data_IF_596298989494
#
_entry.id   IF_596298989494
#
_cell.length_a   1.000
_cell.length_b   1.000
_cell.length_c   1.000
_cell.angle_alpha   90.00
_cell.angle_beta   90.00
_cell.angle_gamma   90.00
#
_symmetry.space_group_name_H-M   'P 1'
#
loop_
_entity.id
_entity.type
_entity.pdbx_description
1 polymer ?
#
# COMPACT_ATOMS: atom_id res chain seq x y z
N UNK A 1 3.77 11.15 -34.73
CA UNK A 1 2.82 12.18 -33.57
C UNK A 1 1.56 10.77 -33.87
N UNK A 2 0.82 11.07 -35.03
CA UNK A 2 -0.56 9.90 -34.83
C UNK A 2 -0.59 8.22 -34.13
N UNK A 3 0.94 8.13 -34.81
CA UNK A 3 0.88 6.35 -34.35
C UNK A 3 1.58 6.01 -32.79
N UNK A 4 1.93 6.94 -32.04
CA UNK A 4 2.39 7.01 -31.11
C UNK A 4 1.18 7.25 -30.12
N UNK A 5 0.48 8.42 -30.84
CA UNK A 5 -1.04 8.54 -30.09
C UNK A 5 -2.00 7.68 -29.91
N UNK A 6 -2.15 6.57 -31.08
CA UNK A 6 -2.77 5.73 -31.58
C UNK A 6 -2.01 4.55 -30.34
N UNK A 7 -0.84 4.14 -30.01
CA UNK A 7 -0.34 3.58 -29.45
C UNK A 7 -0.76 3.31 -28.20
N UNK A 8 -0.74 4.66 -27.40
CA UNK A 8 -0.76 4.73 -26.19
C UNK A 8 -2.41 4.69 -25.89
N UNK A 9 -3.26 5.02 -26.88
CA UNK A 9 -4.39 4.31 -26.52
C UNK A 9 -4.66 2.59 -26.25
N UNK A 10 -4.05 2.39 -27.17
CA UNK A 10 -4.13 0.67 -27.20
C UNK A 10 -3.53 -0.21 -25.96
N UNK A 11 -2.23 0.99 -25.12
CA UNK A 11 -2.14 0.75 -23.93
C UNK A 11 -3.38 1.08 -23.07
N UNK A 12 -3.35 1.65 -22.60
CA UNK A 12 -4.80 2.09 -22.22
C UNK A 12 -6.06 1.17 -21.91
N UNK A 13 -6.27 0.77 -23.30
CA UNK A 13 -7.33 0.03 -23.74
C UNK A 13 -6.64 -1.43 -22.81
N UNK A 14 -5.34 -2.00 -23.08
CA UNK A 14 -5.05 -3.41 -22.92
C UNK A 14 -4.41 -2.76 -21.07
N UNK A 15 -4.03 -1.50 -20.67
CA UNK A 15 -4.62 -1.53 -18.55
C UNK A 15 -5.99 -1.77 -18.59
N UNK A 16 -6.53 -0.87 -18.85
CA UNK A 16 -8.42 -1.12 -18.94
C UNK A 16 -8.47 -3.05 -18.90
N UNK A 17 -8.39 -3.33 -19.65
CA UNK A 17 -9.06 -4.99 -19.67
C UNK A 17 -8.31 -5.81 -18.48
N UNK A 18 -6.62 -5.95 -18.56
CA UNK A 18 -5.88 -6.47 -17.42
C UNK A 18 -6.75 -5.79 -16.70
N UNK A 19 -6.55 -4.57 -15.50
CA UNK A 19 -7.76 -4.24 -14.27
C UNK A 19 -8.89 -4.84 -14.27
N UNK A 20 -9.54 -4.61 -15.40
CA UNK A 20 -11.14 -5.40 -15.37
C UNK A 20 -10.27 -6.94 -15.77
N UNK A 21 -9.88 -7.71 -15.68
CA UNK A 21 -9.65 -9.69 -15.27
C UNK A 21 -8.94 -9.22 -14.07
N UNK A 22 -8.03 -8.51 -13.65
CA UNK A 22 -7.54 -8.84 -12.14
C UNK A 22 -8.07 -8.35 -11.10
N UNK A 23 -8.40 -7.32 -10.81
CA UNK A 23 -8.75 -6.58 -9.51
C UNK A 23 -9.72 -7.47 -9.09
N UNK A 24 -10.71 -8.16 -9.45
CA UNK A 24 -11.80 -8.86 -9.12
C UNK A 24 -10.47 -10.18 -7.70
N UNK A 25 -10.24 -10.33 -9.00
CA UNK A 25 -9.04 -11.10 -7.86
C UNK A 25 -8.03 -10.85 -6.89
N UNK A 26 -7.41 -10.28 -7.18
CA UNK A 26 -6.73 -9.10 -5.86
C UNK A 26 -8.01 -8.32 -4.91
N UNK A 27 -9.03 -7.95 -5.08
CA UNK A 27 -9.98 -7.96 -4.31
C UNK A 27 -10.05 -9.38 -3.24
N UNK A 28 -10.49 -10.08 -4.08
CA UNK A 28 -10.65 -11.28 -2.85
C UNK A 28 -9.51 -11.69 -1.96
N UNK A 29 -8.35 -11.48 -2.51
CA UNK A 29 -7.08 -12.03 -1.90
C UNK A 29 -6.24 -10.96 -1.00
N UNK A 30 -7.12 -9.69 -1.08
CA UNK A 30 -6.75 -8.88 -0.22
C UNK A 30 -7.63 -8.87 1.01
N UNK A 31 -8.89 -9.09 0.57
CA UNK A 31 -9.97 -9.44 1.81
C UNK A 31 -10.10 -10.73 2.66
N UNK A 32 -9.02 -11.57 2.00
CA UNK A 32 -8.66 -12.90 2.53
C UNK A 32 -7.24 -12.74 3.51
N UNK A 33 -6.36 -11.72 3.08
CA UNK A 33 -4.75 -11.70 3.65
C UNK A 33 -5.38 -10.46 4.31
N UNK A 34 -5.57 -9.23 4.70
CA UNK A 34 -6.08 -8.03 5.23
C UNK A 34 -7.33 -8.21 6.15
N UNK A 35 -7.18 -8.67 7.41
CA UNK A 35 -8.21 -9.51 8.18
C UNK A 35 -8.73 -8.25 9.25
N UNK A 36 -7.81 -7.39 9.79
CA UNK A 36 -8.37 -6.27 10.82
C UNK A 36 -7.77 -4.82 10.17
N UNK A 37 -8.02 -4.06 10.76
CA UNK A 37 -7.76 -2.49 10.20
C UNK A 37 -6.03 -2.42 10.23
N UNK A 38 -5.37 -2.87 11.23
CA UNK A 38 -4.08 -3.15 11.40
C UNK A 38 -3.39 -3.34 9.74
N UNK A 39 -3.71 -5.04 9.15
CA UNK A 39 -3.47 -4.94 8.17
C UNK A 39 -3.59 -4.25 6.56
N UNK A 40 -4.86 -3.65 7.20
CA UNK A 40 -5.35 -2.52 6.16
C UNK A 40 -4.23 -1.12 6.21
N UNK A 41 -4.01 -0.78 7.09
CA UNK A 41 -2.95 0.52 6.92
C UNK A 41 -2.46 -0.13 7.04
N UNK A 42 -1.60 -0.90 7.61
CA UNK A 42 0.27 -1.36 6.96
C UNK A 42 0.17 -1.43 5.26
N UNK A 43 -0.62 -2.22 4.92
CA UNK A 43 -0.38 -2.24 3.23
C UNK A 43 -1.07 -0.99 2.69
N UNK A 44 -1.79 -0.31 2.75
CA UNK A 44 -1.84 1.19 2.26
C UNK A 44 -0.59 2.26 2.41
N UNK A 45 -0.09 2.10 3.70
CA UNK A 45 0.94 2.95 3.93
C UNK A 45 2.36 2.33 3.39
N UNK A 46 2.65 1.03 2.53
CA UNK A 46 3.26 0.31 2.11
C UNK A 46 3.57 0.90 0.57
N UNK A 47 4.33 2.08 0.81
CA UNK A 47 4.48 2.76 -0.31
C UNK A 47 6.14 2.59 -1.07
N UNK A 48 6.65 2.08 -0.44
CA UNK A 48 8.29 1.90 -1.17
C UNK A 48 9.33 2.74 -0.62
N UNK A 49 8.83 3.89 0.08
CA UNK A 49 9.54 4.86 0.67
C UNK A 49 9.72 4.44 1.89
N UNK A 50 8.12 4.50 2.86
CA UNK A 50 8.42 4.00 4.15
C UNK A 50 9.41 3.16 4.77
N UNK A 51 9.48 2.89 5.69
CA UNK A 51 10.48 1.65 6.82
C UNK A 51 9.12 0.99 7.44
N UNK A 52 9.42 -0.32 7.91
CA UNK A 52 8.85 -0.83 9.26
C UNK A 52 8.66 -0.03 10.38
N UNK A 53 9.94 0.81 10.47
CA UNK A 53 9.92 1.56 11.88
C UNK A 53 8.65 2.74 11.74
N UNK A 54 8.94 3.70 10.46
CA UNK A 54 7.91 4.88 9.68
C UNK A 54 6.78 4.36 10.28
N UNK A 55 6.08 3.19 9.65
CA UNK A 55 4.72 2.43 9.27
C UNK A 55 4.29 1.98 11.00
N UNK A 56 5.06 1.40 11.43
CA UNK A 56 4.75 0.92 13.17
C UNK A 56 4.46 2.03 14.00
N UNK A 57 5.57 3.29 13.45
CA UNK A 57 5.03 4.09 14.79
C UNK A 57 4.08 5.04 14.24
N UNK A 58 3.42 5.49 13.44
CA UNK A 58 2.52 5.91 12.46
C UNK A 58 1.62 5.29 12.88
N UNK A 59 1.30 4.14 12.88
CA UNK A 59 0.20 3.45 13.35
C UNK A 59 -0.31 3.20 14.92
N UNK A 60 0.95 3.28 15.85
CA UNK A 60 0.70 3.55 17.46
C UNK A 60 0.75 4.56 18.06
N UNK A 61 1.15 5.88 17.05
CA UNK A 61 -0.34 7.51 17.34
C UNK A 61 -1.28 6.84 17.00
N UNK A 62 -1.80 6.63 16.23
CA UNK A 62 -3.83 6.39 16.22
C UNK A 62 -4.14 5.00 16.44
N UNK A 63 -3.78 5.05 18.25
CA UNK A 63 -3.72 3.87 19.09
C UNK A 63 -3.90 2.38 18.81
N UNK A 64 -3.04 1.95 17.87
CA UNK A 64 -3.36 0.82 17.57
C UNK A 64 -1.93 -0.02 17.95
N UNK A 65 -1.43 -0.92 18.29
CA UNK A 65 -0.27 -1.37 18.75
C UNK A 65 0.48 -2.72 17.23
N UNK A 66 1.63 -1.91 17.07
CA UNK A 66 2.32 -2.84 16.13
C UNK A 66 3.47 -2.48 15.69
N UNK A 67 4.47 -3.83 16.11
CA UNK A 67 6.05 -3.82 16.02
C UNK A 67 6.29 -3.67 14.55
N UNK A 68 8.23 -3.11 14.36
CA UNK A 68 8.61 -3.02 13.38
C UNK A 68 9.08 -4.42 12.53
N UNK A 69 8.95 -5.52 13.86
CA UNK A 69 9.16 -7.01 13.07
C UNK A 69 8.03 -7.84 12.66
N UNK A 70 6.62 -6.83 12.97
CA UNK A 70 5.25 -7.33 12.46
C UNK A 70 4.98 -6.86 10.99
N UNK A 71 5.37 -5.82 11.14
CA UNK A 71 5.31 -5.11 9.79
C UNK A 71 6.44 -6.26 8.57
N UNK A 72 7.16 -6.14 9.01
CA UNK A 72 8.93 -6.98 8.55
C UNK A 72 7.79 -8.53 7.78
N UNK A 73 7.60 -9.21 9.14
CA UNK A 73 7.04 -10.38 8.98
C UNK A 73 5.36 -10.17 7.86
N UNK A 74 4.51 -9.37 8.06
CA UNK A 74 3.60 -9.20 7.28
C UNK A 74 3.87 -8.50 5.50
N UNK A 75 4.87 -8.16 5.24
CA UNK A 75 5.73 -8.22 4.04
C UNK A 75 6.05 -9.37 3.37
N UNK A 76 7.05 -9.37 3.87
CA UNK A 76 7.38 -11.07 3.59
C UNK A 76 6.30 -12.25 3.01
N UNK A 77 5.43 -12.02 3.79
CA UNK A 77 4.41 -12.89 3.87
C UNK A 77 3.42 -12.71 2.54
N UNK A 78 2.96 -10.99 2.51
CA UNK A 78 2.64 -10.89 1.45
C UNK A 78 3.21 -10.65 0.11
N UNK A 79 4.78 -10.47 -0.16
CA UNK A 79 5.68 -10.44 -1.05
C UNK A 79 5.14 -12.04 -2.20
N UNK A 80 4.91 -13.12 -0.78
CA UNK A 80 4.64 -14.29 -1.72
C UNK A 80 3.20 -14.65 -2.12
N UNK A 81 2.58 -13.84 -1.78
CA UNK A 81 0.98 -13.12 -2.48
C UNK A 81 1.30 -12.70 -3.45
N UNK A 82 2.08 -11.97 -4.15
CA UNK A 82 2.08 -10.50 -4.89
C UNK A 82 1.60 -9.54 -4.61
N UNK A 83 0.61 -9.22 -3.31
CA UNK A 83 -0.09 -8.59 -2.88
C UNK A 83 1.27 -6.83 -2.57
N UNK A 84 2.30 -7.03 -2.13
CA UNK A 84 3.17 -5.62 -2.30
C UNK A 84 4.51 -6.71 -2.82
N UNK A 85 5.40 -5.51 -3.68
CA UNK A 85 6.09 -5.84 -4.23
C UNK A 85 7.62 -5.27 -3.55
N UNK A 86 9.16 -5.37 -3.78
CA UNK A 86 9.99 -5.04 -3.21
C UNK A 86 10.08 -3.55 -3.94
N UNK A 87 10.40 -2.86 -3.21
CA UNK A 87 11.14 -1.04 -3.46
C UNK A 87 12.39 -0.83 -4.09
N UNK A 88 12.80 0.44 -4.38
CA UNK A 88 14.08 0.63 -4.60
C UNK A 88 14.93 0.37 -4.00
N UNK A 89 14.40 0.45 -2.71
CA UNK A 89 15.84 0.76 -1.14
C UNK A 89 15.05 -0.94 -0.82
N UNK A 90 16.48 -1.34 -0.86
CA UNK A 90 16.66 -2.59 -0.28
C UNK A 90 15.54 -2.57 1.36
N UNK A 91 14.76 -3.84 1.52
CA UNK A 91 13.69 -4.23 2.87
C UNK A 91 12.82 -2.71 2.50
N UNK A 92 12.64 -2.09 1.81
CA UNK A 92 10.95 -1.95 0.83
C UNK A 92 10.44 -2.30 0.59
N UNK A 93 8.52 -1.91 0.31
CA UNK A 93 7.87 -2.53 -0.32
C UNK A 93 6.52 -1.58 -0.69
N UNK A 94 6.29 -2.10 -1.80
CA UNK A 94 5.34 -1.25 -2.01
C UNK A 94 3.67 -2.12 -2.35
N UNK A 95 2.54 -1.63 -2.06
CA UNK A 95 1.42 -2.17 -2.49
C UNK A 95 1.23 -2.12 -3.53
N UNK A 96 0.74 -2.89 -4.60
CA UNK A 96 0.63 -3.22 -5.63
C UNK A 96 -0.72 -2.47 -6.36
N UNK A 97 -1.51 -2.58 -5.41
CA UNK A 97 -2.91 -1.64 -5.71
C UNK A 97 -3.38 -0.62 -4.45
N UNK A 98 -3.97 0.50 -4.14
CA UNK A 98 -4.74 1.05 -3.40
C UNK A 98 -6.16 0.21 -3.17
N UNK A 99 -5.74 0.35 -1.81
CA UNK A 99 -7.42 -0.26 -1.40
C UNK A 99 -8.59 0.40 -1.65
N UNK A 100 -8.24 1.86 -1.63
CA UNK A 100 -9.65 2.68 -2.44
C UNK A 100 -10.30 2.37 -3.69
N UNK A 101 -9.09 2.00 -4.56
CA UNK A 101 -9.12 1.57 -5.97
C UNK A 101 -10.13 0.39 -6.27
N UNK A 102 -9.98 -0.57 -5.59
CA UNK A 102 -10.69 -1.95 -5.60
C UNK A 102 -11.66 -2.17 -4.60
N UNK A 103 -12.40 -0.36 -4.22
CA UNK A 103 -13.41 -0.49 -2.97
C UNK A 103 -13.78 -1.03 -2.17
N UNK A 104 -12.18 -1.18 -0.91
CA UNK A 104 -11.83 -1.38 0.07
C UNK A 104 -11.40 -0.35 1.19
N UNK A 105 -12.10 -0.67 2.16
CA UNK A 105 -12.16 0.94 3.17
C UNK A 105 -11.07 0.89 3.65
N UNK A 106 -10.25 2.22 3.60
CA UNK A 106 -9.09 2.57 4.66
C UNK A 106 -9.69 3.12 5.80
N UNK A 107 -9.13 2.28 6.96
CA UNK A 107 -9.15 2.87 8.03
C UNK A 107 -8.52 4.25 8.61
N UNK A 108 -9.73 5.48 8.78
CA UNK A 108 -8.91 6.81 9.45
C UNK A 108 -7.67 6.45 10.22
N UNK A 109 -6.80 7.21 10.00
CA UNK A 109 -4.85 7.09 10.58
C UNK A 109 -6.11 8.35 11.57
N UNK A 110 -6.08 8.45 12.69
CA UNK A 110 -6.19 9.48 14.26
C UNK A 110 -4.62 10.32 14.18
N UNK A 111 -5.03 11.13 13.20
CA UNK A 111 -4.00 12.19 13.00
C UNK A 111 -3.49 13.17 14.57
N UNK A 112 -2.58 12.67 15.24
CA UNK A 112 -2.17 13.46 16.16
C UNK A 112 -1.27 14.59 15.53
N UNK A 113 -1.81 15.79 15.61
CA UNK A 113 -1.44 16.56 14.99
C UNK A 113 0.09 17.44 15.25
N UNK A 114 1.03 16.38 15.00
CA UNK A 114 2.20 16.79 15.24
C UNK A 114 2.50 18.56 15.43
N UNK A 115 2.03 19.62 15.66
CA UNK A 115 2.59 20.93 15.75
C UNK A 115 4.03 20.82 14.78
N UNK A 116 4.27 21.14 13.41
CA UNK A 116 6.06 21.24 13.22
C UNK A 116 6.29 22.07 14.29
N UNK A 117 7.75 21.85 14.84
CA UNK A 117 8.23 22.03 15.90
C UNK A 117 9.40 23.14 14.92
N UNK A 118 8.95 24.47 14.55
CA UNK A 118 9.27 25.41 14.11
C UNK A 118 10.67 25.87 14.85
N UNK A 119 11.54 25.44 14.09
CA UNK A 119 13.00 25.62 14.36
C UNK A 119 13.42 26.39 15.49
N UNK A 120 13.70 25.79 16.53
CA UNK A 120 14.97 26.20 17.37
C UNK A 120 16.33 26.31 17.59
N UNK A 121 17.12 27.30 16.74
CA UNK A 121 18.03 27.84 17.02
C UNK A 121 19.33 27.26 16.21
#
# INVERSE_FOLDING_TARGET
MSEINSLSEKLDELIFWTKFSALPTFRTLLRDALRDEVDRLVYELSDGGRSTREIAHLISRGGRRITHVTVANMWQKWSLMNLVMPAGRKGRYKRVVSLESIGIEVPPMEVVHEERRESSE
#
